data_IF_191926520393
#
_entry.id   IF_191926520393
#
_cell.length_a   1.000
_cell.length_b   1.000
_cell.length_c   1.000
_cell.angle_alpha   90.00
_cell.angle_beta   90.00
_cell.angle_gamma   90.00
#
_symmetry.space_group_name_H-M   'P 1'
#
loop_
_entity.id
_entity.type
_entity.pdbx_description
1 polymer ?
#
# COMPACT_ATOMS: atom_id res chain seq x y z
N UNK A 1 13.04 -42.07 10.24
CA UNK A 1 13.11 -40.74 9.53
C UNK A 1 12.87 -40.10 8.54
N UNK A 2 12.18 -39.41 7.71
CA UNK A 2 12.44 -39.26 6.02
C UNK A 2 13.53 -38.58 5.66
N UNK A 3 14.50 -38.85 4.88
CA UNK A 3 15.76 -38.23 4.49
C UNK A 3 15.08 -36.88 3.73
N UNK A 4 15.59 -35.85 4.56
CA UNK A 4 15.49 -34.65 3.98
C UNK A 4 16.56 -33.68 3.78
N UNK A 5 17.12 -32.84 2.96
CA UNK A 5 17.82 -31.75 2.78
C UNK A 5 18.08 -31.00 4.27
N UNK A 6 19.38 -30.41 4.06
CA UNK A 6 19.40 -29.27 5.15
C UNK A 6 18.77 -28.04 4.84
N UNK A 7 17.77 -27.18 6.15
CA UNK A 7 17.33 -26.09 5.30
C UNK A 7 18.62 -24.84 5.07
N UNK A 8 19.43 -24.93 4.58
CA UNK A 8 20.31 -24.36 3.66
C UNK A 8 20.82 -24.72 2.47
N UNK A 9 21.20 -25.76 2.55
CA UNK A 9 20.88 -26.75 0.90
C UNK A 9 19.38 -25.85 0.33
N UNK A 10 18.22 -26.03 0.65
CA UNK A 10 16.34 -26.28 1.08
C UNK A 10 16.83 -24.84 0.08
N UNK A 11 17.53 -23.58 0.94
CA UNK A 11 17.47 -22.29 0.80
C UNK A 11 18.36 -22.20 -0.28
N UNK A 12 19.62 -22.20 -0.41
CA UNK A 12 20.36 -22.68 -1.41
C UNK A 12 20.04 -22.53 -3.07
N UNK A 13 19.30 -23.78 -2.84
CA UNK A 13 18.68 -24.43 -4.34
C UNK A 13 17.55 -23.22 -4.51
N UNK A 14 16.86 -22.79 -3.36
CA UNK A 14 15.67 -22.28 -3.95
C UNK A 14 15.84 -20.53 -4.31
N UNK A 15 17.03 -19.90 -3.58
CA UNK A 15 17.47 -18.51 -4.10
C UNK A 15 18.05 -18.97 -5.52
N UNK A 16 18.96 -19.76 -6.08
CA UNK A 16 19.47 -20.23 -7.12
C UNK A 16 18.91 -20.46 -8.39
N UNK A 17 17.37 -21.16 -7.91
CA UNK A 17 16.61 -21.38 -9.35
C UNK A 17 15.54 -20.66 -9.48
N UNK A 18 14.99 -19.99 -8.55
CA UNK A 18 13.74 -19.16 -8.67
C UNK A 18 14.15 -17.61 -9.14
N UNK A 19 15.32 -17.15 -9.93
CA UNK A 19 15.02 -16.37 -10.54
C UNK A 19 15.23 -16.42 -12.23
N UNK A 20 15.60 -17.71 -12.13
CA UNK A 20 15.59 -18.35 -13.57
C UNK A 20 13.90 -18.53 -14.46
N UNK A 21 13.35 -18.50 -13.34
CA UNK A 21 11.79 -18.49 -13.65
C UNK A 21 10.70 -17.39 -13.94
N UNK A 22 11.59 -16.34 -13.79
CA UNK A 22 11.24 -15.05 -14.13
C UNK A 22 9.96 -14.42 -15.28
N UNK A 23 10.48 -15.65 -16.10
CA UNK A 23 9.28 -15.40 -17.42
C UNK A 23 7.95 -16.57 -17.08
N UNK A 24 7.88 -17.53 -16.36
CA UNK A 24 6.49 -18.36 -15.93
C UNK A 24 6.19 -17.53 -15.23
N UNK A 25 6.73 -16.72 -13.96
CA UNK A 25 6.18 -15.69 -13.14
C UNK A 25 5.19 -14.56 -13.71
N UNK A 26 5.83 -14.05 -14.79
CA UNK A 26 5.39 -12.85 -16.49
C UNK A 26 4.15 -13.10 -16.47
N UNK A 27 4.01 -15.04 -16.86
CA UNK A 27 3.33 -15.30 -17.82
C UNK A 27 2.11 -15.54 -16.57
N UNK A 28 2.38 -16.16 -15.71
CA UNK A 28 0.92 -16.67 -14.67
C UNK A 28 0.50 -15.63 -14.03
N UNK A 29 1.14 -14.06 -14.36
CA UNK A 29 0.66 -12.40 -13.63
C UNK A 29 -0.42 -12.09 -15.12
N UNK A 30 0.16 -12.17 -15.97
CA UNK A 30 -0.91 -12.14 -17.26
C UNK A 30 -1.73 -12.66 -17.70
N UNK A 31 -1.99 -13.97 -17.60
CA UNK A 31 -2.88 -15.10 -17.82
C UNK A 31 -3.41 -15.79 -16.65
N UNK A 32 -4.29 -15.27 -14.97
CA UNK A 32 -4.64 -15.84 -14.26
C UNK A 32 -4.87 -16.95 -14.83
N UNK A 33 -5.08 -17.75 -14.03
CA UNK A 33 -6.35 -19.17 -14.43
C UNK A 33 -7.41 -18.26 -13.40
N UNK A 34 -7.67 -17.56 -12.74
CA UNK A 34 -8.85 -17.20 -11.93
C UNK A 34 -8.92 -15.84 -12.00
N UNK A 35 -9.52 -15.07 -12.40
CA UNK A 35 -9.30 -13.18 -12.19
C UNK A 35 -9.09 -12.95 -10.91
N UNK A 36 -8.33 -11.91 -10.15
CA UNK A 36 -7.44 -12.29 -9.16
C UNK A 36 -8.65 -11.21 -7.98
N UNK A 37 -9.20 -10.47 -9.16
CA UNK A 37 -10.06 -8.85 -8.13
C UNK A 37 -11.48 -9.83 -7.72
N UNK A 38 -11.66 -10.52 -8.67
CA UNK A 38 -13.13 -11.59 -7.99
C UNK A 38 -12.86 -12.68 -7.39
N UNK A 39 -11.76 -13.21 -7.55
CA UNK A 39 -11.53 -14.49 -6.19
C UNK A 39 -11.29 -13.60 -5.25
N UNK A 40 -10.47 -12.83 -4.98
CA UNK A 40 -10.48 -11.74 -3.88
C UNK A 40 -11.43 -11.37 -2.99
N UNK A 41 -12.22 -10.30 -3.88
CA UNK A 41 -13.33 -9.96 -3.55
C UNK A 41 -14.77 -10.80 -2.84
N UNK A 42 -14.51 -12.40 -3.50
CA UNK A 42 -15.37 -13.43 -2.68
C UNK A 42 -15.26 -13.80 -1.62
N UNK A 43 -13.46 -13.22 -1.47
CA UNK A 43 -12.89 -14.27 0.35
C UNK A 43 -13.14 -13.35 1.28
N UNK A 44 -13.86 -11.73 1.02
CA UNK A 44 -13.76 -11.21 2.05
C UNK A 44 -14.34 -11.59 3.59
N UNK A 45 -15.19 -12.63 3.58
CA UNK A 45 -15.77 -13.10 4.97
C UNK A 45 -14.44 -13.60 5.74
N UNK A 46 -13.78 -14.56 4.53
CA UNK A 46 -12.70 -15.86 5.09
C UNK A 46 -11.32 -14.61 5.94
N UNK A 47 -11.63 -13.65 4.89
CA UNK A 47 -10.65 -12.43 5.63
C UNK A 47 -10.70 -12.07 6.64
N UNK A 48 -12.11 -11.86 6.62
CA UNK A 48 -12.58 -10.96 7.74
C UNK A 48 -12.24 -11.96 9.22
N UNK A 49 -12.76 -13.05 8.75
CA UNK A 49 -12.63 -14.05 9.72
C UNK A 49 -10.89 -14.50 10.36
N UNK A 50 -10.51 -14.10 9.79
CA UNK A 50 -8.70 -14.80 9.70
C UNK A 50 -8.05 -13.57 10.44
N UNK A 51 -8.54 -12.37 9.92
CA UNK A 51 -8.41 -11.08 10.76
C UNK A 51 -8.50 -10.85 12.20
N UNK A 52 -9.64 -11.00 12.27
CA UNK A 52 -10.38 -11.28 13.82
C UNK A 52 -9.37 -12.08 14.68
N UNK A 53 -9.25 -13.44 14.10
CA UNK A 53 -8.66 -14.53 15.37
C UNK A 53 -7.21 -13.88 15.18
N UNK A 54 -6.15 -13.32 13.88
CA UNK A 54 -5.30 -13.18 14.04
C UNK A 54 -5.49 -11.49 14.95
N UNK A 55 -5.90 -11.12 15.51
CA UNK A 55 -6.34 -9.78 16.83
C UNK A 55 -6.49 -10.45 17.52
N UNK A 56 -7.34 -11.51 18.04
CA UNK A 56 -7.99 -12.10 19.05
C UNK A 56 -6.61 -12.75 19.79
N UNK A 57 -5.49 -13.33 18.39
CA UNK A 57 -4.65 -14.11 19.44
C UNK A 57 -3.24 -13.44 19.88
N UNK A 58 -3.47 -11.73 19.64
CA UNK A 58 -1.98 -10.86 19.46
C UNK A 58 -0.88 -11.03 18.05
N UNK A 59 -1.30 -11.70 17.63
CA UNK A 59 -0.51 -12.38 16.55
C UNK A 59 0.85 -11.16 15.90
N UNK A 60 -0.04 -9.65 15.78
CA UNK A 60 0.10 -8.64 15.05
C UNK A 60 1.91 -8.16 16.05
N UNK A 61 1.34 -7.87 17.17
CA UNK A 61 2.40 -7.35 18.69
C UNK A 61 3.66 -8.56 18.63
N UNK A 62 3.08 -9.84 18.72
CA UNK A 62 4.21 -10.84 18.56
C UNK A 62 5.28 -10.89 17.54
N UNK A 63 4.31 -10.62 16.21
CA UNK A 63 5.50 -11.00 15.04
C UNK A 63 6.07 -8.97 15.08
N UNK A 64 5.77 -8.24 15.57
CA UNK A 64 6.99 -7.15 15.70
C UNK A 64 8.25 -7.23 16.36
N UNK A 65 7.40 -8.10 17.87
CA UNK A 65 8.28 -7.73 19.01
C UNK A 65 9.26 -9.09 18.57
N UNK A 66 9.34 -10.13 17.60
CA UNK A 66 10.11 -11.31 17.12
C UNK A 66 10.81 -10.57 16.25
N UNK A 67 10.51 -9.56 15.69
CA UNK A 67 11.48 -9.05 14.13
C UNK A 67 12.51 -7.86 14.92
N UNK A 68 11.59 -7.23 15.87
CA UNK A 68 12.62 -5.60 16.09
C UNK A 68 12.45 -5.01 15.12
N UNK A 69 13.35 -3.63 15.42
CA UNK A 69 14.05 -2.88 14.59
C UNK A 69 14.79 -3.09 14.07
N UNK A 70 15.65 -3.85 14.07
CA UNK A 70 16.68 -4.52 13.33
C UNK A 70 16.13 -5.21 11.83
N UNK A 71 15.23 -6.00 11.87
CA UNK A 71 15.10 -6.33 10.71
C UNK A 71 14.20 -5.63 9.83
N UNK A 72 12.81 -4.74 10.54
CA UNK A 72 12.70 -3.66 9.86
C UNK A 72 13.71 -2.87 8.76
N UNK A 73 14.47 -2.52 9.61
CA UNK A 73 15.89 -1.47 9.20
C UNK A 73 16.35 -2.43 7.61
N UNK A 74 17.17 -3.25 8.07
CA UNK A 74 17.49 -4.19 6.93
C UNK A 74 16.53 -4.29 5.79
N UNK A 75 15.12 -5.08 6.37
CA UNK A 75 13.89 -5.28 5.08
C UNK A 75 14.37 -3.74 4.82
N UNK A 76 14.01 -2.32 5.20
CA UNK A 76 13.92 -0.81 4.26
C UNK A 76 14.96 -0.64 3.51
N UNK A 77 16.13 -0.82 3.72
CA UNK A 77 17.85 -0.83 3.43
C UNK A 77 17.13 -1.55 1.83
N UNK A 78 17.76 -2.71 2.60
CA UNK A 78 18.31 -3.79 1.35
C UNK A 78 16.99 -4.07 0.01
N UNK A 79 15.96 -3.94 0.56
CA UNK A 79 14.34 -4.21 -0.45
C UNK A 79 13.50 -2.64 -0.64
N UNK A 80 13.74 -1.87 0.32
CA UNK A 80 12.64 -0.67 0.33
C UNK A 80 13.34 0.49 -0.51
N UNK A 81 14.99 0.99 -0.30
CA UNK A 81 15.58 1.61 -1.04
C UNK A 81 15.72 1.54 -2.60
N UNK A 82 16.11 0.59 -2.99
CA UNK A 82 16.34 0.13 -4.26
C UNK A 82 14.85 0.45 -5.38
N UNK A 83 13.45 -0.41 -4.82
CA UNK A 83 12.46 -0.72 -5.56
C UNK A 83 11.42 0.78 -5.60
N UNK A 84 11.77 1.55 -4.47
CA UNK A 84 10.79 2.86 -4.08
C UNK A 84 11.11 3.77 -5.27
N UNK A 85 11.99 4.15 -5.81
CA UNK A 85 11.92 5.24 -6.94
C UNK A 85 11.27 4.80 -7.84
N UNK A 86 11.55 3.52 -8.61
CA UNK A 86 10.97 2.66 -9.73
C UNK A 86 9.34 2.45 -9.85
N UNK A 87 8.98 2.03 -8.81
CA UNK A 87 7.71 2.23 -8.12
C UNK A 87 6.68 3.53 -7.77
N UNK A 88 7.49 4.44 -7.79
CA UNK A 88 7.08 5.76 -7.65
C UNK A 88 6.79 6.36 -9.07
N UNK A 89 8.02 6.11 -10.08
CA UNK A 89 7.93 6.37 -11.64
C UNK A 89 7.05 5.45 -11.86
N UNK A 90 6.82 4.06 -11.65
CA UNK A 90 5.60 3.36 -12.34
C UNK A 90 4.03 3.45 -11.93
N UNK A 91 3.86 4.51 -11.05
CA UNK A 91 2.81 4.81 -9.85
C UNK A 91 2.05 6.18 -10.89
N UNK A 92 3.33 7.05 -11.35
CA UNK A 92 3.07 8.47 -12.03
C UNK A 92 1.34 8.39 -12.35
N UNK A 93 1.21 7.94 -13.40
CA UNK A 93 -0.17 8.26 -13.94
C UNK A 93 -1.29 7.84 -13.37
N UNK A 94 -1.62 6.71 -12.54
CA UNK A 94 -2.39 6.56 -11.34
C UNK A 94 -2.14 7.27 -10.60
N UNK A 95 -1.11 8.17 -9.69
CA UNK A 95 -1.26 9.09 -8.65
C UNK A 95 -2.27 9.99 -9.20
N UNK A 96 -1.30 10.47 -11.12
CA UNK A 96 -2.29 11.60 -11.80
C UNK A 96 -3.84 11.81 -11.44
N UNK A 97 -4.34 10.26 -12.26
CA UNK A 97 -5.80 9.77 -12.17
C UNK A 97 -6.22 9.80 -10.74
N UNK A 98 -5.91 9.38 -9.96
CA UNK A 98 -6.38 9.33 -8.42
C UNK A 98 -6.51 10.90 -7.66
N UNK A 99 -5.67 11.75 -8.22
CA UNK A 99 -5.48 12.80 -7.63
C UNK A 99 -6.01 14.17 -8.33
N UNK A 100 -7.07 14.00 -9.33
CA UNK A 100 -7.34 14.65 -10.30
C UNK A 100 -8.09 15.11 -9.97
N UNK A 101 -9.50 14.42 -9.06
CA UNK A 101 -10.60 15.11 -8.56
C UNK A 101 -10.27 15.95 -7.45
N UNK A 102 -9.22 15.67 -6.62
CA UNK A 102 -8.76 16.90 -5.50
C UNK A 102 -8.26 17.70 -6.09
N UNK A 103 -7.61 17.69 -7.27
CA UNK A 103 -7.14 19.02 -8.04
C UNK A 103 -7.50 19.91 -8.45
N UNK A 104 -9.06 19.19 -8.75
CA UNK A 104 -10.27 20.04 -9.89
C UNK A 104 -10.93 20.83 -8.61
N UNK A 105 -11.06 20.24 -7.23
CA UNK A 105 -12.03 20.48 -6.23
C UNK A 105 -11.42 21.62 -5.70
N UNK A 106 -9.28 22.12 -5.31
CA UNK A 106 -9.26 23.00 -4.65
C UNK A 106 -9.00 23.98 -5.95
N UNK A 107 -9.11 23.69 -7.26
CA UNK A 107 -8.99 24.79 -8.27
C UNK A 107 -10.34 25.86 -8.15
N UNK A 108 -11.47 24.84 -7.98
CA UNK A 108 -12.87 25.88 -7.87
C UNK A 108 -12.94 25.91 -6.37
N UNK A 109 -12.07 26.06 -5.72
CA UNK A 109 -12.03 26.96 -4.62
C UNK A 109 -12.25 28.53 -4.11
N UNK A 110 -13.25 29.03 -4.16
CA UNK A 110 -13.16 30.22 -3.95
C UNK A 110 -12.56 30.87 -2.48
N UNK A 111 -11.47 30.94 -2.54
CA UNK A 111 -10.91 31.88 -1.03
C UNK A 111 -11.26 32.73 -0.63
N UNK A 112 -11.50 32.96 0.75
CA UNK A 112 -12.14 34.05 2.18
C UNK A 112 -10.71 34.98 1.81
N UNK A 113 -11.33 36.38 1.72
CA UNK A 113 -10.51 37.63 2.28
C UNK A 113 -8.93 37.10 2.46
N UNK A 114 -8.17 37.47 2.24
CA UNK A 114 -6.71 37.54 3.07
C UNK A 114 -6.58 38.94 3.77
N UNK A 115 -6.50 38.70 5.13
CA UNK A 115 -6.43 39.29 5.97
C UNK A 115 -4.68 39.68 6.57
N UNK A 116 -4.36 40.70 6.90
CA UNK A 116 -2.80 40.87 7.46
C UNK A 116 -2.16 40.12 7.97
N UNK A 117 -0.70 39.69 8.27
CA UNK A 117 0.27 38.70 8.22
C UNK A 117 0.14 38.21 9.78
N UNK A 118 -0.06 36.97 9.74
CA UNK A 118 -0.29 36.28 11.07
C UNK A 118 -1.87 36.68 12.05
N UNK A 119 -2.67 36.99 10.93
CA UNK A 119 -3.71 37.41 11.27
C UNK A 119 -4.97 35.91 11.32
N UNK A 120 -5.24 35.59 12.43
CA UNK A 120 -6.00 34.04 12.46
C UNK A 120 -6.79 33.61 11.68
N UNK A 121 -7.46 34.74 11.32
CA UNK A 121 -8.96 34.71 10.02
C UNK A 121 -8.34 34.16 8.61
N UNK A 122 -7.09 33.79 8.63
CA UNK A 122 -6.29 33.60 7.15
C UNK A 122 -6.32 31.95 6.95
N UNK A 123 -6.76 31.45 8.51
CA UNK A 123 -6.58 30.09 8.43
C UNK A 123 -8.22 29.04 7.71
N UNK A 124 -9.09 30.49 7.33
CA UNK A 124 -10.44 30.20 6.89
C UNK A 124 -10.21 30.02 5.43
N UNK A 125 -9.35 30.51 4.54
CA UNK A 125 -8.52 29.83 3.69
C UNK A 125 -8.27 28.65 3.44
N UNK A 126 -7.37 28.31 4.69
CA UNK A 126 -6.91 26.77 4.55
C UNK A 126 -7.88 26.27 4.93
N UNK A 127 -9.23 26.25 5.91
CA UNK A 127 -10.26 25.05 6.31
C UNK A 127 -11.09 25.14 4.71
N UNK A 128 -10.91 25.99 3.98
CA UNK A 128 -11.94 26.38 2.54
C UNK A 128 -11.33 25.09 1.73
N UNK A 129 -10.04 24.70 1.82
CA UNK A 129 -9.37 23.94 0.90
C UNK A 129 -9.45 22.53 1.31
N UNK A 130 -8.95 22.10 2.49
CA UNK A 130 -9.60 20.99 3.49
C UNK A 130 -11.09 21.07 3.37
N UNK A 131 -11.76 21.72 3.40
CA UNK A 131 -13.17 21.09 3.26
C UNK A 131 -13.85 20.66 1.96
N UNK A 132 -13.09 21.40 0.74
CA UNK A 132 -13.12 20.80 -0.53
C UNK A 132 -12.80 19.78 -0.66
N UNK A 133 -11.44 19.35 0.21
CA UNK A 133 -10.94 17.93 -0.14
C UNK A 133 -11.90 16.65 0.70
N UNK A 134 -12.05 16.96 1.86
CA UNK A 134 -13.22 16.12 2.52
C UNK A 134 -14.57 15.60 1.65
N UNK A 135 -14.56 17.10 1.12
CA UNK A 135 -16.13 16.79 0.03
C UNK A 135 -15.99 15.70 -0.92
N UNK A 136 -15.10 16.15 -1.23
CA UNK A 136 -14.17 15.07 -2.47
C UNK A 136 -14.22 13.36 -2.13
N UNK A 137 -13.66 13.40 -1.10
CA UNK A 137 -13.02 11.96 -0.26
C UNK A 137 -14.47 11.35 -0.39
N UNK A 138 -15.41 12.08 -0.31
CA UNK A 138 -16.76 11.18 0.87
C UNK A 138 -17.60 11.15 -0.69
N UNK A 139 -17.63 12.07 -1.65
CA UNK A 139 -18.44 11.65 -3.33
C UNK A 139 -17.66 10.53 -3.75
N UNK A 140 -16.19 9.92 -3.77
CA UNK A 140 -15.83 8.99 -4.10
C UNK A 140 -15.64 8.15 -4.02
N UNK A 141 -15.88 7.75 -1.98
CA UNK A 141 -15.66 6.92 -0.85
C UNK A 141 -17.52 6.17 -0.77
N UNK A 142 -18.21 7.10 -1.89
CA UNK A 142 -19.74 6.22 -2.05
C UNK A 142 -20.42 5.84 -0.29
N UNK A 143 -19.79 7.39 0.21
CA UNK A 143 -20.12 7.46 1.52
C UNK A 143 -21.38 8.95 1.70
#
# INVERSE_FOLDING_TARGET
>A
MAEIRSASEIAAKWATVTPQRTSDYESGVRQPRKDWARATAAAADAWKTGVTDAIAGGRFVKGVNRAGTAVWQAGAIDKGIPRWGQGVQVAQSKYETAFAPYRDAIEGVTLPPRFARRDPRNLDRVKAIVDAMNKTKARLSGA
#
